data_IF_110354040174
#
_entry.id   IF_110354040174
#
_cell.length_a   1.000
_cell.length_b   1.000
_cell.length_c   1.000
_cell.angle_alpha   90.00
_cell.angle_beta   90.00
_cell.angle_gamma   90.00
#
_symmetry.space_group_name_H-M   'P 1'
#
loop_
_entity.id
_entity.type
_entity.pdbx_description
1 polymer ?
#
# COMPACT_ATOMS: atom_id res chain seq x y z
N UNK A 1 87.79 -2.35 22.32
CA UNK A 1 86.62 -3.65 22.49
C UNK A 1 85.26 -2.72 22.07
N UNK A 2 85.17 -3.17 20.78
CA UNK A 2 83.80 -2.52 20.37
C UNK A 2 82.39 -3.66 20.44
N UNK A 3 81.36 -3.13 20.71
CA UNK A 3 80.10 -3.97 20.31
C UNK A 3 79.63 -3.97 19.17
N UNK A 4 79.61 -5.16 18.50
CA UNK A 4 78.57 -5.59 17.41
C UNK A 4 77.44 -4.71 17.39
N UNK A 5 76.95 -4.42 16.42
CA UNK A 5 75.92 -3.39 16.02
C UNK A 5 74.77 -4.58 15.18
N UNK A 6 73.99 -5.45 15.39
CA UNK A 6 73.20 -6.75 14.34
C UNK A 6 72.28 -5.79 13.97
N UNK A 7 71.22 -5.39 12.69
CA UNK A 7 70.57 -4.81 12.34
C UNK A 7 69.52 -6.55 11.96
N UNK A 8 68.36 -6.38 12.51
CA UNK A 8 67.42 -7.24 11.90
C UNK A 8 66.33 -6.07 11.13
N UNK A 9 66.58 -6.92 9.89
CA UNK A 9 65.49 -6.32 8.80
C UNK A 9 64.25 -7.12 9.24
N UNK A 10 62.96 -6.46 9.98
CA UNK A 10 61.48 -6.84 10.05
C UNK A 10 60.82 -7.26 8.37
N UNK A 11 60.60 -7.93 7.86
CA UNK A 11 59.70 -8.20 6.65
C UNK A 11 58.59 -7.85 6.92
N UNK A 12 58.20 -7.07 6.64
CA UNK A 12 56.40 -6.58 6.33
C UNK A 12 55.40 -7.51 5.65
N UNK A 13 55.56 -7.88 6.29
CA UNK A 13 54.07 -9.41 5.16
C UNK A 13 52.84 -8.46 5.57
N UNK A 14 52.68 -8.23 4.21
CA UNK A 14 51.51 -7.43 4.17
C UNK A 14 50.38 -8.66 4.36
N UNK A 15 49.64 -8.92 4.68
CA UNK A 15 48.07 -9.77 4.49
C UNK A 15 47.49 -8.69 3.69
N UNK A 16 47.25 -9.35 2.50
CA UNK A 16 46.51 -8.64 1.49
C UNK A 16 44.90 -9.32 1.90
N UNK A 17 44.56 -8.35 2.75
CA UNK A 17 42.47 -9.01 3.02
C UNK A 17 42.01 -9.25 1.83
N UNK A 18 42.15 -10.34 1.14
CA UNK A 18 40.99 -10.42 0.36
C UNK A 18 39.96 -10.36 0.40
N UNK A 19 39.17 -9.14 0.08
CA UNK A 19 37.80 -8.60 0.15
C UNK A 19 37.23 -9.93 -0.64
N UNK A 20 36.70 -10.68 0.38
CA UNK A 20 35.70 -11.82 -0.18
C UNK A 20 34.35 -10.83 -0.56
N UNK A 21 34.28 -11.15 -1.85
CA UNK A 21 33.44 -10.47 -2.36
C UNK A 21 32.01 -10.91 -1.61
N UNK A 22 30.93 -10.38 -1.13
CA UNK A 22 29.99 -10.61 -0.93
C UNK A 22 29.10 -11.37 -2.04
N UNK A 23 28.87 -12.49 -1.54
CA UNK A 23 28.29 -13.28 -2.56
C UNK A 23 26.66 -12.64 -2.89
N UNK A 24 26.14 -12.01 -4.11
CA UNK A 24 25.32 -12.12 -4.70
C UNK A 24 24.07 -12.54 -3.90
N UNK A 25 23.10 -12.86 -3.28
CA UNK A 25 22.46 -14.12 -2.57
C UNK A 25 22.09 -14.19 -1.35
N UNK A 26 22.32 -12.69 -0.44
CA UNK A 26 21.29 -12.59 0.54
C UNK A 26 19.87 -13.14 0.48
N UNK A 27 19.25 -13.10 1.47
CA UNK A 27 17.78 -13.89 1.67
C UNK A 27 16.61 -13.07 1.05
N UNK A 28 16.98 -11.60 1.36
CA UNK A 28 16.75 -10.43 0.54
C UNK A 28 17.41 -9.31 -0.23
N UNK A 29 17.56 -9.85 -1.32
CA UNK A 29 18.89 -9.45 -2.18
C UNK A 29 18.27 -7.78 -2.46
N UNK A 30 18.91 -6.89 -2.97
CA UNK A 30 18.83 -5.44 -2.82
C UNK A 30 19.16 -5.29 -4.39
N UNK A 31 19.47 -6.14 -5.34
CA UNK A 31 20.15 -6.16 -7.23
C UNK A 31 19.14 -6.77 -7.58
N UNK A 32 17.99 -7.18 -7.45
CA UNK A 32 17.08 -8.11 -8.44
C UNK A 32 17.14 -7.38 -10.08
N UNK A 33 17.21 -8.57 -10.56
CA UNK A 33 16.83 -8.09 -11.95
C UNK A 33 15.25 -8.29 -12.27
N UNK A 34 14.93 -8.27 -13.37
CA UNK A 34 13.85 -8.24 -14.42
C UNK A 34 13.16 -9.94 -14.22
N UNK A 35 14.19 -10.50 -14.54
CA UNK A 35 14.07 -11.96 -14.17
C UNK A 35 13.87 -12.38 -13.44
N UNK A 36 14.66 -11.99 -11.79
CA UNK A 36 14.45 -12.20 -10.56
C UNK A 36 12.70 -12.18 -10.70
N UNK A 37 12.62 -10.97 -10.72
CA UNK A 37 10.78 -10.32 -10.42
C UNK A 37 10.32 -11.47 -10.93
N UNK A 38 10.58 -12.11 -12.65
CA UNK A 38 9.66 -12.80 -13.25
C UNK A 38 9.26 -14.03 -12.55
N UNK A 39 10.79 -14.60 -11.94
CA UNK A 39 10.74 -15.86 -11.22
C UNK A 39 9.93 -15.43 -10.36
N UNK A 40 9.87 -14.46 -9.10
CA UNK A 40 9.24 -14.20 -7.90
C UNK A 40 8.02 -14.56 -8.07
N UNK A 41 7.59 -13.99 -9.02
CA UNK A 41 6.06 -13.96 -9.78
C UNK A 41 5.20 -15.62 -9.49
N UNK A 42 5.95 -16.18 -9.72
CA UNK A 42 5.66 -17.61 -9.88
C UNK A 42 6.04 -18.14 -8.18
N UNK A 43 7.55 -18.16 -8.08
CA UNK A 43 7.78 -18.90 -6.52
C UNK A 43 7.18 -17.83 -5.17
N UNK A 44 6.64 -16.79 -5.28
CA UNK A 44 5.89 -16.29 -4.45
C UNK A 44 4.76 -16.62 -4.09
N UNK A 45 3.85 -16.70 -5.75
CA UNK A 45 2.51 -17.42 -5.81
C UNK A 45 1.86 -17.64 -4.61
N UNK A 46 1.00 -17.70 -4.27
CA UNK A 46 -0.02 -17.91 -3.32
C UNK A 46 -1.62 -18.71 -4.25
N UNK A 47 -1.09 -18.78 -5.61
CA UNK A 47 -2.16 -19.56 -6.42
C UNK A 47 -2.16 -20.69 -6.04
N UNK A 48 -3.65 -21.15 -5.89
CA UNK A 48 -4.19 -22.21 -5.40
C UNK A 48 -4.15 -22.45 -4.27
N UNK A 49 -3.74 -22.05 -3.20
CA UNK A 49 -3.48 -21.89 -1.91
C UNK A 49 -4.85 -22.35 -1.23
N UNK A 50 -5.39 -21.71 -1.35
CA UNK A 50 -7.15 -22.01 -0.82
C UNK A 50 -7.92 -22.28 -1.80
N UNK A 51 -7.16 -22.97 -2.72
CA UNK A 51 -8.81 -23.88 -3.54
C UNK A 51 -9.01 -22.91 -4.70
N UNK A 52 -9.11 -23.83 -5.81
CA UNK A 52 -8.94 -22.90 -7.73
C UNK A 52 -9.98 -21.95 -7.62
N UNK A 53 -10.67 -21.48 -7.15
CA UNK A 53 -11.83 -20.51 -6.67
C UNK A 53 -11.55 -19.45 -5.98
N UNK A 54 -10.44 -19.52 -5.33
CA UNK A 54 -10.26 -18.63 -4.55
C UNK A 54 -9.58 -16.93 -5.01
N UNK A 55 -10.41 -16.07 -4.41
CA UNK A 55 -10.68 -14.74 -4.96
C UNK A 55 -10.33 -13.84 -3.85
N UNK A 56 -10.08 -14.24 -2.67
CA UNK A 56 -9.78 -13.56 -1.48
C UNK A 56 -8.02 -13.30 -1.23
N UNK A 57 -7.43 -14.08 -2.13
CA UNK A 57 -6.35 -14.00 -1.69
C UNK A 57 -5.30 -14.31 -0.25
N UNK A 58 -4.98 -13.00 0.48
CA UNK A 58 -4.27 -13.07 1.55
C UNK A 58 -5.48 -12.43 2.54
N UNK A 59 -6.05 -12.39 2.40
CA UNK A 59 -8.02 -12.10 2.85
C UNK A 59 -8.01 -13.01 3.80
N UNK A 60 -7.44 -14.33 3.08
CA UNK A 60 -8.00 -15.71 3.68
C UNK A 60 -7.06 -15.69 5.00
N UNK A 61 -6.07 -15.05 5.37
CA UNK A 61 -5.33 -14.88 6.71
C UNK A 61 -5.88 -14.30 7.62
N UNK A 62 -6.66 -13.44 7.17
CA UNK A 62 -7.66 -12.92 8.70
C UNK A 62 -8.71 -13.95 8.98
N UNK A 63 -8.59 -15.03 9.94
CA UNK A 63 -9.26 -15.93 10.38
C UNK A 63 -10.35 -15.30 11.45
N UNK A 64 -11.22 -16.13 12.03
CA UNK A 64 -11.96 -15.28 13.17
C UNK A 64 -11.43 -15.77 14.45
N UNK A 65 -9.59 -16.37 14.80
CA UNK A 65 -8.86 -16.33 15.95
C UNK A 65 -8.22 -14.42 15.68
N UNK A 66 -8.09 -14.50 14.92
CA UNK A 66 -7.27 -13.08 14.21
C UNK A 66 -7.88 -11.70 14.71
N UNK A 67 -9.55 -12.23 14.09
CA UNK A 67 -10.16 -11.00 14.26
C UNK A 67 -10.52 -10.67 15.89
N UNK A 68 -10.76 -11.95 16.58
CA UNK A 68 -10.91 -11.50 18.71
C UNK A 68 -9.82 -10.99 18.72
N UNK A 69 -8.22 -11.72 18.27
CA UNK A 69 -7.09 -11.26 18.84
C UNK A 69 -6.80 -9.47 18.49
N UNK A 70 -7.23 -9.03 17.39
CA UNK A 70 -7.29 -8.17 16.96
C UNK A 70 -8.50 -7.12 17.74
N UNK A 71 -9.36 -7.21 18.06
CA UNK A 71 -10.88 -6.63 19.05
C UNK A 71 -10.21 -6.59 20.26
N UNK A 72 -9.37 -6.91 21.26
CA UNK A 72 -8.65 -7.58 22.69
C UNK A 72 -7.83 -6.17 22.39
N UNK A 73 -7.41 -5.67 21.44
CA UNK A 73 -6.42 -4.44 21.22
C UNK A 73 -6.95 -3.29 21.79
N UNK A 74 -7.90 -2.76 21.50
CA UNK A 74 -8.95 -2.18 21.79
C UNK A 74 -8.68 -2.09 23.33
N UNK A 75 -8.20 -0.36 24.15
CA UNK A 75 -7.97 -0.28 25.09
C UNK A 75 -8.05 1.02 25.76
N UNK A 76 -7.99 1.86 24.85
CA UNK A 76 -8.51 3.25 24.91
C UNK A 76 -9.80 3.51 24.20
N UNK A 77 -9.94 2.98 23.36
CA UNK A 77 -11.30 3.49 22.81
C UNK A 77 -11.26 4.63 21.89
N UNK A 78 -10.10 4.78 21.46
CA UNK A 78 -9.81 6.10 20.54
C UNK A 78 -9.34 5.66 19.26
N UNK A 79 -10.08 6.22 18.05
CA UNK A 79 -10.32 5.97 16.59
C UNK A 79 -9.58 7.63 15.76
N UNK A 80 -8.39 6.46 14.76
CA UNK A 80 -7.69 7.45 14.17
C UNK A 80 -7.95 6.81 12.65
N UNK A 81 -8.30 8.05 11.97
CA UNK A 81 -8.63 7.76 10.65
C UNK A 81 -7.50 7.92 10.07
N UNK A 82 -7.42 6.78 8.67
CA UNK A 82 -6.08 7.16 8.02
C UNK A 82 -6.58 7.86 6.12
N UNK A 83 -7.97 7.94 6.72
CA UNK A 83 -8.27 8.73 5.14
C UNK A 83 -7.71 10.01 4.76
N UNK A 84 -7.26 10.45 3.59
CA UNK A 84 -7.50 12.13 3.00
C UNK A 84 -8.92 12.60 3.10
N UNK A 85 -9.08 13.86 2.84
CA UNK A 85 -10.35 14.36 2.79
C UNK A 85 -10.47 14.40 1.32
N UNK A 86 -11.49 14.13 0.97
CA UNK A 86 -11.35 14.10 -0.66
C UNK A 86 -11.65 15.45 -0.93
N UNK A 87 -10.66 15.25 -2.59
CA UNK A 87 -10.52 17.33 -2.76
C UNK A 87 -11.31 16.99 -3.90
N UNK A 88 -12.14 18.04 -3.22
CA UNK A 88 -13.73 18.56 -4.04
C UNK A 88 -12.70 19.62 -4.75
N UNK A 89 -13.33 19.65 -6.28
CA UNK A 89 -13.36 21.27 -6.96
C UNK A 89 -13.38 22.22 -6.29
N UNK A 90 -12.34 23.19 -6.44
CA UNK A 90 -12.84 24.30 -5.82
C UNK A 90 -13.95 25.27 -6.33
N UNK A 91 -14.43 26.06 -5.66
CA UNK A 91 -15.96 26.73 -5.94
C UNK A 91 -15.31 27.37 -7.09
N UNK A 92 -16.63 27.29 -8.39
CA UNK A 92 -16.48 28.03 -9.96
C UNK A 92 -15.64 27.08 -10.78
N UNK A 93 -15.30 25.85 -10.58
CA UNK A 93 -14.81 24.45 -11.71
C UNK A 93 -16.00 24.17 -11.44
N UNK A 94 -16.58 23.92 -13.07
CA UNK A 94 -17.98 23.25 -13.23
C UNK A 94 -17.35 21.65 -13.55
N UNK A 95 -17.65 20.74 -12.77
CA UNK A 95 -17.79 19.56 -12.84
C UNK A 95 -18.14 18.58 -14.06
N UNK A 96 -17.02 18.53 -14.69
CA UNK A 96 -18.06 18.08 -16.42
C UNK A 96 -18.27 16.44 -16.29
N UNK A 97 -19.43 16.19 -17.13
CA UNK A 97 -20.83 15.31 -16.99
C UNK A 97 -20.11 13.59 -16.34
N UNK A 98 -20.56 13.70 -15.61
CA UNK A 98 -19.93 12.04 -15.51
C UNK A 98 -19.95 11.12 -16.84
N UNK A 99 -18.93 9.88 -16.57
CA UNK A 99 -18.60 8.95 -17.73
C UNK A 99 -19.83 8.45 -17.99
N UNK A 100 -20.89 8.12 -18.60
CA UNK A 100 -21.89 6.99 -19.16
C UNK A 100 -22.87 7.76 -18.52
N UNK A 101 -23.48 8.98 -18.06
CA UNK A 101 -24.78 9.92 -18.42
C UNK A 101 -24.64 11.11 -19.85
N UNK A 102 -24.35 10.66 -20.48
CA UNK A 102 -25.28 11.30 -22.33
C UNK A 102 -24.09 12.07 -22.92
N UNK A 103 -22.78 12.26 -21.80
CA UNK A 103 -21.75 12.91 -22.76
C UNK A 103 -21.02 11.88 -23.76
N UNK A 104 -19.97 12.76 -24.17
CA UNK A 104 -19.67 11.74 -25.31
C UNK A 104 -18.15 11.05 -24.46
N UNK A 105 -17.39 9.99 -25.15
CA UNK A 105 -16.24 9.07 -24.09
C UNK A 105 -15.24 10.31 -24.01
N UNK A 106 -14.91 10.14 -22.37
CA UNK A 106 -13.25 10.72 -22.02
C UNK A 106 -12.67 10.32 -22.66
N UNK A 107 -11.90 11.15 -23.09
CA UNK A 107 -10.62 10.38 -24.12
C UNK A 107 -9.76 9.35 -23.65
N UNK A 108 -9.39 8.29 -23.55
CA UNK A 108 -9.08 7.47 -23.46
C UNK A 108 -7.53 7.85 -23.24
N UNK A 109 -6.88 8.66 -22.03
CA UNK A 109 -5.88 8.61 -21.06
C UNK A 109 -4.88 7.99 -21.19
N UNK A 110 -3.60 7.73 -21.96
CA UNK A 110 -2.65 6.76 -21.76
C UNK A 110 -2.68 6.66 -20.02
N UNK A 111 -2.21 5.53 -19.65
CA UNK A 111 -1.84 5.01 -18.25
C UNK A 111 -1.07 5.51 -17.68
N UNK A 112 -1.30 6.81 -17.02
CA UNK A 112 -0.09 7.01 -15.85
C UNK A 112 -0.84 8.12 -15.11
N UNK A 113 -0.56 7.66 -13.62
CA UNK A 113 -1.50 8.35 -12.17
C UNK A 113 -1.42 9.78 -12.36
N UNK A 114 -2.89 10.01 -13.37
CA UNK A 114 -3.42 11.06 -13.03
C UNK A 114 -4.16 11.80 -11.59
N UNK A 115 -4.45 12.61 -11.71
CA UNK A 115 -4.77 13.34 -10.18
C UNK A 115 -6.15 12.97 -10.01
N UNK A 116 -6.31 11.90 -9.18
CA UNK A 116 -7.73 11.44 -8.92
C UNK A 116 -8.43 12.93 -9.05
N UNK A 117 -9.83 12.38 -9.55
CA UNK A 117 -10.58 13.75 -9.30
C UNK A 117 -12.12 12.98 -8.36
N UNK A 118 -12.18 13.72 -7.98
CA UNK A 118 -14.08 14.13 -6.90
C UNK A 118 -15.06 14.89 -7.64
N UNK A 119 -15.69 14.14 -7.99
CA UNK A 119 -17.25 15.61 -8.26
C UNK A 119 -18.19 14.88 -7.15
N UNK A 120 -18.71 16.30 -6.71
CA UNK A 120 -19.94 16.09 -5.57
C UNK A 120 -20.63 17.22 -6.45
N UNK A 121 -22.05 16.63 -6.16
CA UNK A 121 -23.70 18.04 -6.81
C UNK A 121 -24.41 17.60 -5.16
N UNK A 122 -25.09 18.37 -5.14
CA UNK A 122 -25.85 18.73 -3.77
C UNK A 122 -26.80 19.30 -4.55
N UNK A 123 -28.18 18.65 -4.71
CA UNK A 123 -29.61 18.99 -4.67
C UNK A 123 -30.52 19.26 -3.44
N UNK A 124 -31.42 20.05 -3.70
CA UNK A 124 -32.41 20.61 -2.77
C UNK A 124 -33.33 19.52 -3.13
N UNK A 125 -34.32 19.02 -2.71
CA UNK A 125 -35.58 18.66 -3.28
C UNK A 125 -36.69 19.12 -2.45
N UNK A 126 -37.57 20.46 -2.59
CA UNK A 126 -38.07 20.93 -1.92
C UNK A 126 -39.34 19.95 -1.41
N UNK A 127 -40.17 20.26 -0.32
CA UNK A 127 -41.76 19.55 -0.76
C UNK A 127 -42.62 20.12 -1.51
N UNK A 128 -43.21 18.60 -2.15
CA UNK A 128 -44.27 18.83 -3.62
C UNK A 128 -45.17 19.95 -2.65
N UNK A 129 -45.79 20.65 -3.86
CA UNK A 129 -46.70 22.22 -4.11
C UNK A 129 -47.83 21.40 -2.88
N UNK A 130 -48.43 19.98 -2.54
CA UNK A 130 -49.28 19.76 -2.32
C UNK A 130 -49.54 18.93 -0.55
N UNK A 131 -47.76 19.32 -0.72
CA UNK A 131 -47.65 18.65 1.13
C UNK A 131 -47.86 19.64 1.94
N UNK A 132 -48.03 19.12 3.21
CA UNK A 132 -48.56 19.68 4.56
C UNK A 132 -46.71 19.40 5.55
N UNK A 133 -46.50 18.69 4.60
CA UNK A 133 -44.73 18.59 5.78
C UNK A 133 -44.14 19.77 5.02
N UNK A 134 -43.37 20.66 5.64
CA UNK A 134 -42.31 21.50 5.47
C UNK A 134 -41.11 21.05 5.12
N UNK A 135 -40.77 19.70 5.42
CA UNK A 135 -39.35 19.36 5.41
C UNK A 135 -39.04 19.42 3.75
N UNK A 136 -38.07 19.71 3.94
CA UNK A 136 -37.14 19.68 2.31
C UNK A 136 -35.89 18.27 2.86
N UNK A 137 -35.11 17.70 1.83
CA UNK A 137 -34.24 16.99 1.65
C UNK A 137 -32.95 17.05 0.80
N UNK A 138 -31.82 16.97 0.90
CA UNK A 138 -31.03 17.47 0.19
C UNK A 138 -30.42 16.15 -0.23
N UNK A 139 -30.16 15.82 -1.68
CA UNK A 139 -29.60 14.99 -2.31
C UNK A 139 -27.95 15.11 -3.11
N UNK A 140 -26.93 13.84 -2.22
CA UNK A 140 -26.02 14.00 -3.06
C UNK A 140 -25.32 12.93 -3.80
N UNK A 141 -24.67 13.47 -4.96
CA UNK A 141 -24.20 12.57 -5.68
C UNK A 141 -22.70 12.95 -5.42
N UNK A 142 -21.65 11.88 -5.35
CA UNK A 142 -20.61 11.66 -5.59
C UNK A 142 -19.98 10.71 -6.57
N UNK A 143 -18.75 11.38 -7.34
CA UNK A 143 -18.57 10.65 -8.39
C UNK A 143 -16.60 10.74 -8.47
N UNK A 144 -15.80 9.13 -7.89
CA UNK A 144 -14.62 9.65 -7.38
C UNK A 144 -13.43 8.70 -8.59
N UNK A 145 -12.65 8.85 -9.12
CA UNK A 145 -11.60 8.59 -9.81
C UNK A 145 -10.66 8.30 -8.82
N UNK A 146 -10.46 6.93 -8.04
CA UNK A 146 -9.91 6.72 -7.05
C UNK A 146 -8.31 6.11 -7.34
N UNK A 147 -8.87 5.48 -8.39
CA UNK A 147 -6.95 5.23 -8.76
C UNK A 147 -6.05 6.20 -9.18
N UNK A 148 -5.41 6.55 -7.61
CA UNK A 148 -4.26 8.01 -8.18
C UNK A 148 -3.96 7.88 -7.28
N UNK A 149 -3.14 9.26 -7.12
CA UNK A 149 -2.18 9.97 -5.95
C UNK A 149 -2.93 10.97 -4.97
N UNK A 150 -3.57 11.18 -5.08
CA UNK A 150 -4.79 12.30 -3.99
C UNK A 150 -6.26 11.43 -3.68
N UNK A 151 -6.03 10.17 -3.08
CA UNK A 151 -7.38 9.71 -2.45
C UNK A 151 -7.10 8.16 -1.95
N UNK A 152 -6.90 8.53 -0.83
CA UNK A 152 -7.04 7.06 0.02
C UNK A 152 -8.24 5.98 -0.52
N UNK A 153 -6.75 4.62 -1.05
CA UNK A 153 -8.27 3.86 -2.16
C UNK A 153 -7.49 2.61 -1.54
N UNK A 154 -8.39 1.41 -1.61
CA UNK A 154 -8.17 -0.11 -1.90
C UNK A 154 -8.38 -0.24 -3.02
N UNK A 155 -6.79 -1.31 -3.66
CA UNK A 155 -6.69 -2.21 -4.74
C UNK A 155 -7.20 -3.45 -4.59
N UNK A 156 -8.19 -4.03 -5.04
CA UNK A 156 -8.23 -5.55 -5.23
C UNK A 156 -7.22 -6.23 -6.27
N UNK A 157 -7.49 -7.54 -5.70
CA UNK A 157 -6.26 -7.99 -6.96
C UNK A 157 -6.66 -8.11 -8.10
N UNK A 158 -7.91 -7.81 -8.61
CA UNK A 158 -8.15 -7.80 -10.34
C UNK A 158 -7.79 -5.81 -10.14
N UNK A 159 -7.25 -5.16 -9.58
CA UNK A 159 -6.49 -3.64 -10.34
C UNK A 159 -5.38 -4.46 -10.97
N UNK A 160 -4.81 -5.19 -11.53
CA UNK A 160 -3.72 -5.57 -12.09
C UNK A 160 -3.63 -7.09 -12.70
N UNK A 161 -3.33 -6.71 -14.03
CA UNK A 161 -3.20 -8.06 -14.81
C UNK A 161 -1.96 -8.07 -15.42
N UNK A 162 -1.17 -9.60 -15.56
CA UNK A 162 -0.06 -9.74 -15.38
C UNK A 162 0.23 -10.92 -16.48
N UNK A 163 0.92 -10.90 -18.21
CA UNK A 163 0.32 -11.46 -19.16
C UNK A 163 -0.70 -12.47 -19.22
N UNK A 164 -1.56 -11.13 -19.53
CA UNK A 164 -3.04 -11.97 -19.43
C UNK A 164 -3.70 -12.57 -18.35
N UNK A 165 -4.05 -12.82 -17.48
CA UNK A 165 -3.71 -13.41 -16.02
C UNK A 165 -4.26 -12.02 -15.20
N UNK A 166 -5.09 -12.45 -14.05
CA UNK A 166 -4.99 -11.62 -13.06
C UNK A 166 -4.84 -12.98 -11.85
N UNK A 167 -5.11 -12.48 -10.41
CA UNK A 167 -4.92 -13.75 -9.25
C UNK A 167 -5.61 -14.92 -9.76
N UNK A 168 -5.16 -15.48 -9.10
CA UNK A 168 -5.05 -17.22 -9.27
C UNK A 168 -5.40 -18.06 -10.61
N UNK A 169 -4.81 -17.21 -11.04
CA UNK A 169 -4.84 -17.64 -12.87
C UNK A 169 -6.31 -16.98 -13.70
N UNK A 170 -7.22 -16.51 -13.16
CA UNK A 170 -8.01 -16.39 -13.31
C UNK A 170 -7.84 -15.44 -14.87
N UNK A 171 -8.38 -15.38 -16.36
CA UNK A 171 -7.87 -14.65 -17.74
C UNK A 171 -8.29 -13.12 -17.99
N UNK A 172 -7.41 -12.34 -18.36
CA UNK A 172 -8.05 -11.12 -18.32
C UNK A 172 -9.22 -10.55 -18.94
N UNK A 173 -9.79 -11.89 -19.93
CA UNK A 173 -10.97 -12.02 -20.37
C UNK A 173 -12.13 -11.97 -19.45
N UNK A 174 -12.07 -11.93 -18.04
CA UNK A 174 -13.10 -12.27 -17.05
C UNK A 174 -13.71 -10.31 -17.22
N UNK A 175 -12.82 -9.57 -17.32
CA UNK A 175 -13.10 -8.12 -17.53
C UNK A 175 -14.27 -7.56 -18.95
N UNK A 176 -15.33 -7.33 -18.24
CA UNK A 176 -16.32 -6.32 -19.58
C UNK A 176 -16.80 -4.93 -18.99
N UNK A 177 -17.91 -4.90 -19.76
CA UNK A 177 -18.26 -3.50 -19.52
C UNK A 177 -19.31 -3.26 -18.13
N UNK A 178 -18.85 -4.44 -17.26
CA UNK A 178 -19.43 -4.29 -16.17
C UNK A 178 -18.24 -4.49 -14.61
N UNK A 179 -17.25 -4.35 -15.59
CA UNK A 179 -15.86 -4.75 -14.29
C UNK A 179 -15.47 -5.98 -14.60
N UNK A 180 -14.53 -6.01 -13.00
CA UNK A 180 -14.33 -7.23 -13.35
C UNK A 180 -14.63 -8.53 -12.55
N UNK A 181 -15.10 -9.61 -13.59
CA UNK A 181 -15.83 -10.87 -13.33
C UNK A 181 -15.26 -11.82 -12.06
N UNK A 182 -13.70 -11.52 -11.71
CA UNK A 182 -12.71 -11.97 -10.46
C UNK A 182 -12.20 -11.52 -10.16
N UNK A 183 -12.20 -11.68 -8.78
CA UNK A 183 -11.02 -10.84 -7.93
C UNK A 183 -11.19 -9.36 -7.67
N UNK A 184 -12.57 -9.15 -7.53
CA UNK A 184 -12.74 -7.90 -7.77
C UNK A 184 -13.04 -7.26 -5.91
N UNK A 185 -13.35 -6.56 -5.55
CA UNK A 185 -14.11 -6.01 -4.16
C UNK A 185 -14.90 -6.65 -3.70
N UNK A 186 -15.77 -7.66 -4.02
CA UNK A 186 -16.76 -8.07 -3.48
C UNK A 186 -16.27 -9.43 -2.70
N UNK A 187 -14.68 -9.91 -2.97
CA UNK A 187 -14.13 -10.64 -2.44
C UNK A 187 -13.71 -10.46 -0.72
N UNK A 188 -13.68 -9.12 -0.77
CA UNK A 188 -13.80 -8.00 0.99
C UNK A 188 -15.25 -7.85 1.24
N UNK A 189 -16.34 -8.12 0.45
CA UNK A 189 -17.62 -7.62 1.39
C UNK A 189 -17.75 -7.41 2.35
N UNK A 190 -17.48 -8.77 3.15
CA UNK A 190 -17.68 -8.86 4.84
C UNK A 190 -17.15 -7.29 5.85
N UNK A 191 -16.17 -6.64 4.99
CA UNK A 191 -15.12 -5.87 5.71
C UNK A 191 -13.92 -6.71 6.01
N UNK A 192 -13.32 -5.94 6.25
CA UNK A 192 -12.16 -5.85 6.98
C UNK A 192 -11.84 -5.53 8.40
N UNK A 193 -11.11 -6.55 9.01
CA UNK A 193 -10.91 -6.44 10.71
C UNK A 193 -10.07 -7.35 11.15
N UNK A 194 -8.82 -6.31 11.02
CA UNK A 194 -7.64 -7.54 11.67
C UNK A 194 -6.89 -6.21 12.96
N UNK A 195 -5.65 -7.03 13.13
CA UNK A 195 -4.68 -6.09 13.40
C UNK A 195 -3.88 -5.64 12.53
N UNK A 196 -3.58 -3.95 12.49
CA UNK A 196 -2.93 -3.46 12.03
C UNK A 196 -1.75 -3.23 12.72
N UNK A 197 -0.61 -3.04 12.10
CA UNK A 197 0.51 -2.99 12.14
C UNK A 197 1.29 -1.47 11.84
N UNK A 198 1.82 -0.53 12.36
CA UNK A 198 2.80 1.09 11.70
C UNK A 198 3.77 0.70 11.67
N UNK A 199 4.72 0.33 10.33
CA UNK A 199 6.04 0.68 10.29
C UNK A 199 6.27 1.88 10.11
N UNK A 200 6.83 2.87 11.51
CA UNK A 200 7.21 4.46 11.20
C UNK A 200 8.61 4.31 10.57
N UNK A 201 9.35 4.32 9.46
CA UNK A 201 10.52 4.71 9.02
C UNK A 201 10.97 5.96 9.00
N UNK A 202 10.40 7.00 8.69
CA UNK A 202 10.98 8.28 9.42
C UNK A 202 11.42 8.16 10.90
N UNK A 203 10.58 7.48 11.29
CA UNK A 203 10.83 7.45 13.29
C UNK A 203 11.82 6.98 13.43
N UNK A 204 12.09 5.92 12.59
CA UNK A 204 13.23 4.73 12.41
C UNK A 204 14.48 5.64 12.35
N UNK A 205 14.40 6.18 11.51
CA UNK A 205 15.98 6.90 11.11
C UNK A 205 16.13 8.34 11.67
N UNK A 206 15.20 8.72 12.03
CA UNK A 206 15.21 10.37 13.33
C UNK A 206 15.47 11.56 11.94
N UNK A 207 14.17 10.75 11.20
CA UNK A 207 13.99 12.45 10.40
C UNK A 207 12.58 12.66 9.73
N UNK A 208 12.18 13.78 9.52
CA UNK A 208 10.47 13.85 9.45
C UNK A 208 9.99 12.98 8.56
N UNK A 209 10.95 13.20 7.33
CA UNK A 209 10.28 12.09 6.61
C UNK A 209 11.22 11.46 5.06
N UNK A 210 11.07 10.92 4.63
CA UNK A 210 11.75 10.40 3.46
C UNK A 210 12.35 11.25 2.33
N UNK A 211 13.74 10.62 1.75
CA UNK A 211 13.90 11.39 0.57
C UNK A 211 12.84 11.09 -0.48
N UNK A 212 13.04 11.34 -1.67
CA UNK A 212 11.92 11.79 -2.53
C UNK A 212 11.72 10.26 -3.21
N UNK A 213 13.08 9.80 -3.49
CA UNK A 213 13.26 8.13 -3.92
C UNK A 213 14.13 7.32 -3.22
N UNK A 214 13.81 7.43 -1.92
CA UNK A 214 14.32 6.91 -1.13
C UNK A 214 13.77 5.69 -0.99
N UNK A 215 14.56 4.22 -1.19
CA UNK A 215 14.19 2.72 -0.51
C UNK A 215 14.10 2.38 0.30
N UNK A 216 13.37 1.62 1.01
CA UNK A 216 12.61 0.81 2.06
C UNK A 216 13.17 -0.41 1.81
N UNK A 217 14.28 -1.10 2.49
CA UNK A 217 14.41 -2.81 2.64
C UNK A 217 13.94 -3.46 3.32
N UNK A 218 14.24 -4.84 3.67
CA UNK A 218 14.03 -5.38 4.68
C UNK A 218 14.46 -5.54 5.87
N UNK A 219 15.64 -4.62 5.93
CA UNK A 219 16.76 -4.28 6.93
C UNK A 219 15.81 -3.56 7.91
N UNK A 220 15.54 -2.29 7.13
CA UNK A 220 14.52 -1.36 7.94
C UNK A 220 13.35 -1.72 8.75
N UNK A 221 12.64 -2.71 7.96
CA UNK A 221 11.80 -3.21 8.23
C UNK A 221 11.59 -3.75 9.90
N UNK A 222 12.93 -5.15 9.45
CA UNK A 222 13.26 -5.54 10.89
C UNK A 222 13.70 -5.02 12.13
N UNK A 223 14.64 -3.62 11.53
CA UNK A 223 14.81 -2.40 12.38
C UNK A 223 13.58 -2.42 13.59
N UNK A 224 13.08 -1.84 12.41
CA UNK A 224 11.74 -0.77 13.13
C UNK A 224 10.86 -1.95 14.11
N UNK A 225 10.47 -3.71 13.60
CA UNK A 225 10.34 -4.46 14.34
C UNK A 225 10.56 -4.51 15.64
N UNK A 226 12.03 -4.78 15.84
CA UNK A 226 12.93 -4.19 17.05
C UNK A 226 12.66 -3.48 17.70
N UNK A 227 12.49 -2.46 17.14
CA UNK A 227 12.27 -1.12 17.87
C UNK A 227 10.98 -0.75 18.56
N UNK A 228 10.12 -1.21 18.00
CA UNK A 228 8.85 -1.15 17.98
C UNK A 228 8.51 -1.87 19.06
N UNK A 229 8.85 -3.27 19.08
CA UNK A 229 8.51 -4.27 20.16
C UNK A 229 7.41 -5.33 19.73
N UNK A 230 7.20 -5.16 18.66
CA UNK A 230 6.38 -6.38 18.09
C UNK A 230 6.99 -6.93 16.83
N UNK A 231 6.11 -8.24 16.82
CA UNK A 231 6.55 -8.99 15.13
C UNK A 231 5.33 -8.63 13.83
N UNK A 232 5.51 -9.12 12.84
CA UNK A 232 3.76 -9.20 11.99
C UNK A 232 4.05 -10.33 12.10
N UNK A 233 2.44 -10.82 11.61
CA UNK A 233 1.88 -11.95 11.99
C UNK A 233 1.33 -12.69 10.66
N UNK A 234 0.64 -13.56 10.56
CA UNK A 234 -0.06 -14.51 9.79
C UNK A 234 -1.58 -12.83 9.95
N UNK A 235 -2.16 -12.67 8.79
CA UNK A 235 -3.21 -11.72 8.99
C UNK A 235 -3.05 -10.32 9.81
N UNK A 236 -2.26 -9.80 9.61
CA UNK A 236 -1.26 -8.45 9.93
C UNK A 236 -2.23 -7.66 8.82
N UNK A 237 -2.55 -6.53 8.80
CA UNK A 237 -2.05 -5.35 7.55
C UNK A 237 -0.89 -4.54 8.32
N UNK A 238 -0.27 -4.26 6.84
CA UNK A 238 0.97 -3.83 7.62
C UNK A 238 1.31 -2.25 6.99
N UNK A 239 1.14 -1.39 7.81
CA UNK A 239 0.83 0.02 7.39
C UNK A 239 2.27 0.61 7.23
N UNK A 240 3.04 1.35 6.32
CA UNK A 240 4.11 2.01 5.97
C UNK A 240 4.24 3.33 5.83
N UNK A 241 4.93 3.80 6.66
CA UNK A 241 4.76 5.21 6.79
C UNK A 241 6.25 6.12 6.10
N UNK A 242 6.11 6.69 4.91
CA UNK A 242 7.08 7.56 4.45
C UNK A 242 7.35 8.97 4.78
N UNK A 243 6.34 9.43 5.54
CA UNK A 243 5.91 10.65 6.17
C UNK A 243 6.14 12.07 4.93
N UNK A 244 4.99 10.96 3.39
CA UNK A 244 4.69 11.98 2.51
C UNK A 244 4.05 12.93 2.56
N UNK A 245 2.64 13.41 3.65
CA UNK A 245 2.38 14.19 3.93
C UNK A 245 2.99 15.50 4.76
N UNK A 246 3.80 15.03 5.61
CA UNK A 246 4.58 16.47 6.22
C UNK A 246 5.48 17.02 5.08
N UNK A 247 6.44 16.16 4.12
CA UNK A 247 7.21 16.53 3.15
C UNK A 247 6.20 17.09 1.81
N UNK A 248 4.96 16.78 1.55
CA UNK A 248 4.46 17.89 0.59
C UNK A 248 3.83 19.64 1.71
N UNK A 249 3.33 19.20 2.48
CA UNK A 249 3.12 20.73 3.57
C UNK A 249 4.30 21.49 3.63
N UNK A 250 5.56 20.90 3.83
CA UNK A 250 6.80 21.94 3.96
C UNK A 250 7.43 21.94 2.27
N UNK A 251 7.51 21.22 1.51
CA UNK A 251 7.83 21.33 0.07
C UNK A 251 7.10 21.58 -1.02
N UNK A 252 5.27 21.38 -0.71
CA UNK A 252 4.88 21.02 -1.70
C UNK A 252 4.41 19.48 -2.66
N UNK A 253 3.90 19.60 -3.71
CA UNK A 253 3.32 18.20 -4.28
C UNK A 253 4.60 17.30 -4.82
N UNK A 254 4.45 15.91 -4.75
CA UNK A 254 5.29 15.25 -5.27
C UNK A 254 5.10 14.83 -6.49
N UNK A 255 5.81 14.82 -7.26
CA UNK A 255 5.28 13.86 -8.95
C UNK A 255 5.62 12.25 -8.27
N UNK A 256 4.79 11.90 -7.70
CA UNK A 256 4.93 9.85 -7.98
C UNK A 256 5.06 9.33 -8.66
N UNK A 257 4.78 9.76 -9.86
CA UNK A 257 5.32 9.07 -11.23
C UNK A 257 6.40 9.39 -11.93
N UNK A 258 7.06 10.47 -11.30
CA UNK A 258 8.67 10.48 -11.16
C UNK A 258 9.73 9.78 -9.95
N UNK A 259 9.24 9.76 -8.96
CA UNK A 259 9.94 9.70 -7.89
C UNK A 259 8.75 9.73 -6.64
N UNK A 260 9.32 8.32 -5.76
CA UNK A 260 8.28 8.31 -4.48
C UNK A 260 9.66 7.39 -3.80
N UNK A 261 9.43 7.69 -2.30
CA UNK A 261 9.97 6.90 -1.41
C UNK A 261 8.89 6.05 -1.59
N UNK A 262 9.30 4.55 -0.89
CA UNK A 262 8.80 3.16 -1.03
C UNK A 262 9.52 1.90 -0.66
N UNK A 263 8.81 0.58 -0.68
CA UNK A 263 9.69 -0.41 -0.66
C UNK A 263 9.97 -0.73 -1.58
N UNK A 264 11.20 -1.43 -1.70
CA UNK A 264 12.40 -2.12 -2.53
C UNK A 264 11.62 -3.39 -3.14
N UNK A 265 11.92 -4.28 -4.11
CA UNK A 265 11.20 -5.35 -4.55
C UNK A 265 11.31 -6.69 -3.43
N UNK A 266 12.35 -6.60 -2.84
CA UNK A 266 12.58 -7.43 -2.06
C UNK A 266 11.58 -7.98 -0.84
N UNK A 267 10.59 -6.43 -0.68
CA UNK A 267 10.21 -6.56 1.01
C UNK A 267 8.89 -7.48 0.56
N UNK A 268 8.55 -7.88 -0.89
CA UNK A 268 7.09 -8.45 -1.10
C UNK A 268 7.58 -10.40 -0.37
N UNK A 269 8.56 -10.68 -0.71
CA UNK A 269 9.34 -12.13 -0.37
C UNK A 269 8.90 -11.88 1.17
N UNK A 270 9.33 -11.01 1.99
CA UNK A 270 9.40 -11.00 3.40
C UNK A 270 7.97 -10.92 3.93
N UNK A 271 7.20 -9.96 3.14
CA UNK A 271 5.81 -9.48 3.43
C UNK A 271 4.69 -11.02 3.25
N UNK A 272 5.31 -11.93 2.37
CA UNK A 272 4.97 -13.19 2.22
C UNK A 272 5.44 -14.34 3.30
N UNK A 273 6.52 -14.33 3.51
CA UNK A 273 6.80 -15.33 4.86
C UNK A 273 6.26 -14.79 6.36
N UNK A 274 5.84 -13.15 6.36
CA UNK A 274 5.34 -12.63 7.92
C UNK A 274 4.25 -13.26 7.79
N UNK A 275 3.37 -13.81 6.53
CA UNK A 275 1.85 -13.75 6.19
C UNK A 275 1.24 -12.26 6.52
N UNK A 276 1.71 -11.55 5.68
CA UNK A 276 1.08 -10.09 5.74
C UNK A 276 -0.05 -10.39 5.16
N UNK A 277 -1.16 -9.67 5.12
CA UNK A 277 -3.11 -9.84 4.87
C UNK A 277 -2.93 -8.77 3.69
N UNK A 278 -2.52 -7.54 4.39
CA UNK A 278 -2.72 -6.20 3.34
C UNK A 278 -1.39 -5.40 3.78
N UNK A 279 -1.22 -4.68 2.39
CA UNK A 279 0.10 -3.80 2.73
C UNK A 279 -0.97 -2.41 2.72
N UNK A 280 -0.34 -1.49 2.88
CA UNK A 280 -0.65 -0.02 3.05
C UNK A 280 0.35 1.06 3.09
N UNK A 281 0.11 2.31 2.62
CA UNK A 281 1.38 3.28 2.34
C UNK A 281 0.84 4.52 2.30
N UNK A 282 1.14 5.68 3.03
CA UNK A 282 0.55 7.02 2.39
C UNK A 282 1.38 7.37 1.06
N UNK A 283 2.09 6.73 0.50
CA UNK A 283 2.51 6.98 -0.69
C UNK A 283 1.78 5.62 -1.41
N UNK A 284 2.29 4.89 -2.51
CA UNK A 284 2.08 4.00 -3.97
C UNK A 284 2.82 2.83 -3.40
N UNK A 285 2.57 2.16 -2.32
CA UNK A 285 4.19 1.27 -1.95
C UNK A 285 5.50 1.06 -2.18
N UNK A 286 5.45 0.86 -3.67
CA UNK A 286 6.38 0.46 -5.08
C UNK A 286 7.81 2.23 -4.70
N UNK A 287 8.65 2.01 -3.88
CA UNK A 287 10.03 3.09 -4.54
C UNK A 287 10.14 3.23 -6.10
N UNK A 288 9.98 4.40 -6.32
CA UNK A 288 9.82 5.31 -7.78
C UNK A 288 11.56 5.85 -7.83
N UNK A 289 12.22 5.64 -8.60
CA UNK A 289 12.69 4.02 -9.67
C UNK A 289 12.35 3.13 -8.75
N UNK A 290 12.07 2.00 -9.58
CA UNK A 290 11.66 1.10 -9.01
C UNK A 290 13.36 0.03 -8.42
N UNK A 291 13.99 0.93 -8.95
CA UNK A 291 15.71 -0.12 -9.33
C UNK A 291 15.61 -1.10 -9.63
N UNK A 292 14.73 -1.45 -10.11
CA UNK A 292 14.77 -3.05 -10.65
C UNK A 292 14.41 -2.63 -12.26
N UNK A 293 15.62 -2.81 -13.21
CA UNK A 293 15.48 -2.35 -14.71
C UNK A 293 14.42 -2.92 -15.32
N UNK A 294 13.70 -2.57 -16.09
CA UNK A 294 12.65 -2.96 -17.38
C UNK A 294 11.29 -3.37 -15.93
N UNK A 295 11.25 -2.88 -15.13
CA UNK A 295 9.87 -3.50 -14.12
C UNK A 295 9.75 -1.80 -13.53
N UNK A 296 8.62 -1.74 -13.61
CA UNK A 296 8.15 -0.08 -12.97
C UNK A 296 7.22 -0.24 -11.59
N UNK A 297 6.94 -1.17 -11.27
CA UNK A 297 6.21 -1.38 -9.92
C UNK A 297 6.33 -2.97 -9.37
N UNK A 298 7.31 -3.39 -9.10
CA UNK A 298 7.52 -4.99 -8.63
C UNK A 298 6.38 -5.46 -7.27
N UNK A 299 6.25 -3.72 -6.49
CA UNK A 299 5.42 -4.27 -5.04
C UNK A 299 3.64 -4.59 -5.44
N UNK A 300 3.50 -3.50 -6.04
CA UNK A 300 2.10 -4.14 -7.03
C UNK A 300 2.06 -5.31 -8.22
N UNK A 301 2.92 -5.48 -8.97
CA UNK A 301 2.90 -6.79 -10.05
C UNK A 301 2.77 -8.02 -8.86
N UNK A 302 3.51 -8.47 -7.90
CA UNK A 302 3.40 -8.89 -7.04
C UNK A 302 2.81 -9.77 -5.88
N UNK A 303 2.45 -8.46 -5.16
CA UNK A 303 1.46 -8.30 -4.34
C UNK A 303 0.06 -8.55 -5.13
N UNK A 304 -0.21 -7.51 -5.80
CA UNK A 304 -2.12 -7.79 -6.55
C UNK A 304 -1.85 -9.20 -7.13
N UNK A 305 -0.99 -9.97 -8.60
CA UNK A 305 -1.02 -10.57 -9.13
C UNK A 305 -0.51 -11.96 -8.41
N UNK A 306 0.48 -12.24 -7.88
CA UNK A 306 1.17 -13.47 -7.17
C UNK A 306 0.49 -13.75 -5.90
N UNK A 307 0.24 -13.05 -4.93
CA UNK A 307 0.08 -12.81 -3.34
C UNK A 307 -1.64 -12.88 -3.32
N UNK A 308 -2.18 -12.36 -4.06
CA UNK A 308 -3.75 -11.92 -4.18
C UNK A 308 -3.82 -10.69 -3.24
N UNK A 309 -2.89 -9.99 -2.62
CA UNK A 309 -2.72 -9.08 -1.58
C UNK A 309 -3.20 -7.72 -2.04
N UNK A 310 -4.58 -7.39 -1.42
CA UNK A 310 -4.87 -5.85 -1.29
C UNK A 310 -4.02 -4.92 -1.17
N UNK A 311 -4.21 -3.51 -1.82
CA UNK A 311 -3.22 -2.46 -1.36
C UNK A 311 -4.06 -1.40 -0.97
N UNK A 312 -3.43 -0.58 0.17
CA UNK A 312 -4.15 0.63 0.72
C UNK A 312 -3.12 1.76 -0.04
N UNK A 313 -3.33 2.73 -0.97
CA UNK A 313 -2.79 3.92 -1.35
C UNK A 313 -3.07 4.83 -0.89
N UNK A 314 -2.08 5.91 -0.38
CA UNK A 314 -2.88 7.25 -0.52
C UNK A 314 -2.97 7.68 1.03
N UNK A 315 -2.66 6.48 1.89
CA UNK A 315 -2.83 6.76 3.35
C UNK A 315 -2.50 8.17 3.91
N UNK A 316 -3.42 8.28 5.49
CA UNK A 316 -2.84 9.55 5.52
C UNK A 316 -2.83 8.87 7.12
N UNK A 317 -0.97 8.71 7.35
CA UNK A 317 -0.37 8.07 8.20
C UNK A 317 0.05 8.97 9.85
N UNK A 318 -0.34 10.12 9.53
CA UNK A 318 0.60 11.10 10.27
C UNK A 318 -0.09 11.34 12.04
N UNK A 319 -1.83 11.39 11.81
CA UNK A 319 -2.46 11.46 13.23
C UNK A 319 -1.83 10.15 13.62
N UNK A 320 -2.19 8.53 13.43
CA UNK A 320 -1.86 7.49 13.11
C UNK A 320 -0.19 7.25 13.96
N UNK A 321 0.48 7.74 13.40
CA UNK A 321 2.08 8.05 13.69
C UNK A 321 2.06 8.59 15.45
N UNK A 322 1.28 9.82 15.51
CA UNK A 322 0.99 10.52 16.94
C UNK A 322 0.33 9.93 18.01
N UNK A 323 -0.55 9.00 17.46
CA UNK A 323 -1.65 8.33 18.47
C UNK A 323 -0.63 7.17 18.97
N UNK A 324 -0.02 6.36 17.89
CA UNK A 324 0.49 5.42 18.60
C UNK A 324 2.02 5.71 19.12
N UNK A 325 2.63 6.87 18.90
CA UNK A 325 3.77 7.74 19.76
C UNK A 325 3.51 7.65 20.94
N UNK A 326 2.27 8.27 21.40
CA UNK A 326 2.10 8.93 22.59
C UNK A 326 1.59 7.43 23.45
N UNK A 327 1.00 6.72 23.15
CA UNK A 327 0.85 4.97 23.53
C UNK A 327 1.91 3.93 23.25
N UNK A 328 3.07 4.26 22.70
CA UNK A 328 4.38 3.30 22.60
C UNK A 328 3.69 2.11 22.04
N UNK A 329 2.89 2.37 21.42
CA UNK A 329 1.96 0.99 20.86
C UNK A 329 1.86 1.35 19.27
N UNK A 330 2.84 0.39 19.02
CA UNK A 330 2.36 -0.03 17.11
C UNK A 330 1.55 -0.98 16.40
N UNK A 331 0.76 -1.26 17.32
CA UNK A 331 -0.18 -2.21 16.81
C UNK A 331 -1.67 -1.83 17.32
N UNK A 332 -2.35 -1.86 16.70
CA UNK A 332 -3.84 -1.82 16.75
C UNK A 332 -4.95 -2.54 16.41
N UNK A 333 -6.32 -2.26 16.42
CA UNK A 333 -7.64 -2.87 15.67
C UNK A 333 -7.36 -2.16 14.37
N UNK A 334 -7.46 -2.50 13.21
CA UNK A 334 -7.80 -1.99 11.81
C UNK A 334 -9.06 -2.62 11.65
N UNK A 335 -9.94 -1.49 11.32
CA UNK A 335 -11.14 -1.95 10.82
C UNK A 335 -11.27 -0.95 9.15
N UNK A 336 -11.79 -1.40 8.41
CA UNK A 336 -11.89 -1.15 6.73
C UNK A 336 -13.11 -1.57 6.06
N UNK A 337 -14.27 -0.75 5.25
CA UNK A 337 -15.51 -1.60 5.00
C UNK A 337 -14.93 -1.17 3.34
N UNK A 338 -14.92 -1.95 2.10
CA UNK A 338 -15.06 -1.72 1.09
C UNK A 338 -16.47 -1.20 0.57
N UNK A 339 -16.75 -0.64 -0.40
CA UNK A 339 -18.06 -0.52 -0.47
C UNK A 339 -18.02 -1.25 -1.58
N UNK A 340 -19.86 -1.78 -1.55
CA UNK A 340 -19.94 -3.28 -2.60
C UNK A 340 -20.28 -2.99 -3.35
N UNK A 341 -19.39 -2.63 -4.22
CA UNK A 341 -19.42 -2.28 -5.75
C UNK A 341 -19.41 -3.58 -6.54
N UNK A 342 -20.03 -4.41 -7.15
CA UNK A 342 -19.34 -5.76 -8.17
C UNK A 342 -18.73 -5.11 -9.28
N UNK A 343 -17.81 -5.98 -9.71
CA UNK A 343 -16.79 -5.75 -10.94
C UNK A 343 -15.86 -4.68 -10.08
N UNK A 344 -15.93 -3.48 -9.35
CA UNK A 344 -14.98 -2.71 -9.11
C UNK A 344 -13.86 -3.13 -8.97
N UNK A 345 -12.50 -2.97 -9.42
CA UNK A 345 -11.11 -3.13 -8.84
C UNK A 345 -10.69 -2.57 -7.71
N UNK A 346 -11.37 -1.59 -6.78
CA UNK A 346 -11.08 -1.25 -5.48
C UNK A 346 -11.97 -0.32 -5.30
N UNK A 347 -11.98 0.51 -4.43
CA UNK A 347 -12.73 1.82 -3.88
C UNK A 347 -12.29 2.81 -3.16
N UNK A 348 -12.28 3.75 -2.68
CA UNK A 348 -11.77 4.63 -2.05
C UNK A 348 -12.67 4.24 -0.69
N UNK A 349 -11.62 4.46 0.43
CA UNK A 349 -11.47 3.70 1.79
C UNK A 349 -11.46 4.88 2.73
N UNK A 350 -11.54 4.41 4.09
CA UNK A 350 -11.73 5.08 5.14
C UNK A 350 -10.86 4.13 6.22
N UNK A 351 -10.45 3.74 6.03
CA UNK A 351 -9.51 3.36 6.84
C UNK A 351 -9.21 3.43 8.42
N UNK A 352 -9.76 2.67 9.70
CA UNK A 352 -9.62 3.43 11.13
C UNK A 352 -8.64 2.22 11.73
N UNK A 353 -8.06 3.19 12.41
CA UNK A 353 -6.78 2.24 13.38
C UNK A 353 -7.98 2.84 14.69
N UNK A 354 -8.11 2.04 15.71
CA UNK A 354 -8.56 1.66 17.19
C UNK A 354 -7.65 1.19 18.34
N UNK A 355 -7.00 2.05 19.60
CA UNK A 355 -6.26 2.07 20.16
C UNK A 355 -7.10 1.48 21.94
#
# INVERSE_FOLDING_TARGET
MEPITRRTLLAAGGVALSGEAIAAGGKYPRDLTKEDVDRWMKELSNWGKWGPNDQAGTINLITNAKRKAAAALVRDGVCVSMALDADLPKEGSTGGPLPGMGGAPAARGQGGGGASRTTWTLTSRPPGPDSRDLAAYVVDTIAVSYHGNNTTHLDAPSHLYYKGQIYNGYPQSSYSDRGAGKDDVMSMKNGIFTRGVLFDIPKLKGVPYLGDDEAIYVEDLEAWEKKAGFRVEPGDAVLVRTGRWVRVREKGPLDLNRSTPGLYASCVKWLRERGASILGSDVVQDVRPSRVEGVNQPIHQMALHSLGMPLIDNADLEALSEAAAQRRRWAYLLTMNPLRVPGATGGPVNPIAVF
#
